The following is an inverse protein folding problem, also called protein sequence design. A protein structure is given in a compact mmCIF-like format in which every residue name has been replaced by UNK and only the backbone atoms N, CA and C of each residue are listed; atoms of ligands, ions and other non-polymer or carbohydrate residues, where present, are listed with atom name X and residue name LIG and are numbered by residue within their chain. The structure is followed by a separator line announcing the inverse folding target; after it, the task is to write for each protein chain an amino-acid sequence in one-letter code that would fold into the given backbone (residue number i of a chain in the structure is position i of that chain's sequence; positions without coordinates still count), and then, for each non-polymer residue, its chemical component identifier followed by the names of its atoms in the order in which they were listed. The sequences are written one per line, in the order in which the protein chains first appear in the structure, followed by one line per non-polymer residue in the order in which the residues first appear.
data_IF_038237947822
#
_entry.id   IF_038237947822
#
_cell.length_a   1.000
_cell.length_b   1.000
_cell.length_c   1.000
_cell.angle_alpha   90.00
_cell.angle_beta   90.00
_cell.angle_gamma   90.00
#
_symmetry.space_group_name_H-M   'P 1'
#
loop_
_entity.id
_entity.type
_entity.pdbx_description
1 polymer ?
#
# COMPACT_ATOMS: atom_id res chain seq x y z
N UNK A 1 4.43 -17.33 -15.19
CA UNK A 1 4.65 -16.56 -14.01
C UNK A 1 5.32 -15.21 -14.17
N UNK A 2 4.91 -14.30 -13.30
CA UNK A 2 5.38 -12.54 -13.53
C UNK A 2 6.63 -12.47 -13.16
N UNK A 3 7.39 -11.72 -14.06
CA UNK A 3 8.70 -11.87 -13.87
C UNK A 3 9.08 -10.53 -13.35
N UNK A 4 10.45 -10.32 -12.71
CA UNK A 4 10.88 -9.32 -12.08
C UNK A 4 10.76 -8.07 -12.82
N UNK A 5 11.25 -8.04 -14.35
CA UNK A 5 10.79 -6.66 -14.81
C UNK A 5 9.44 -6.33 -15.14
N UNK A 6 8.51 -7.25 -15.02
CA UNK A 6 7.38 -6.98 -14.78
C UNK A 6 6.44 -6.59 -13.63
N UNK A 7 7.16 -6.71 -12.68
CA UNK A 7 6.83 -6.01 -11.28
C UNK A 7 7.65 -5.05 -11.14
N UNK A 8 8.66 -4.36 -11.60
CA UNK A 8 9.42 -3.47 -11.49
C UNK A 8 8.59 -2.47 -12.73
N UNK A 9 8.28 -2.66 -13.72
CA UNK A 9 7.89 -1.58 -14.50
C UNK A 9 6.42 -1.50 -14.12
N UNK A 10 5.50 -2.69 -13.22
CA UNK A 10 3.98 -1.92 -13.12
C UNK A 10 4.06 -1.51 -11.86
N UNK A 11 5.70 -1.31 -10.59
CA UNK A 11 5.76 -0.89 -9.98
C UNK A 11 6.01 0.62 -9.68
N UNK A 12 6.95 0.83 -10.73
CA UNK A 12 6.95 1.97 -10.57
C UNK A 12 6.89 2.65 -12.34
N UNK A 13 5.38 2.52 -12.51
CA UNK A 13 4.51 3.26 -13.29
C UNK A 13 3.61 3.59 -12.57
N UNK A 14 3.69 5.02 -13.03
CA UNK A 14 2.90 6.41 -12.17
C UNK A 14 1.64 7.24 -13.09
N UNK A 15 2.11 6.17 -13.93
CA UNK A 15 0.76 6.43 -15.35
C UNK A 15 -0.61 6.56 -14.76
N UNK A 16 -1.17 5.32 -14.02
CA UNK A 16 -2.54 5.09 -13.01
C UNK A 16 -2.72 6.60 -11.97
N UNK A 17 -1.32 6.86 -11.85
CA UNK A 17 -1.66 8.33 -10.77
C UNK A 17 -2.04 9.29 -11.05
N UNK A 18 -1.57 9.74 -12.79
CA UNK A 18 -2.13 10.57 -13.47
C UNK A 18 -3.91 11.54 -12.92
N UNK A 19 -3.97 12.55 -13.03
CA UNK A 19 -5.37 12.88 -12.40
C UNK A 19 -5.63 12.43 -10.85
N UNK A 20 -4.49 11.77 -10.04
CA UNK A 20 -4.72 11.51 -9.02
C UNK A 20 -4.00 13.30 -8.11
N UNK A 21 -4.50 13.98 -8.13
CA UNK A 21 -4.60 15.33 -7.33
C UNK A 21 -4.55 15.26 -6.14
N UNK A 22 -3.56 15.74 -5.31
CA UNK A 22 -3.94 16.00 -4.00
C UNK A 22 -4.29 17.11 -3.53
N UNK A 23 -5.19 17.94 -2.82
CA UNK A 23 -4.91 19.92 -3.24
C UNK A 23 -4.38 19.95 -1.50
N UNK A 24 -4.18 21.19 -1.49
CA UNK A 24 -3.43 21.57 -0.67
C UNK A 24 -4.10 21.66 0.72
N UNK A 25 -5.43 21.37 0.87
CA UNK A 25 -6.26 21.47 1.83
C UNK A 25 -6.16 20.07 2.75
N UNK A 26 -5.72 18.55 1.80
CA UNK A 26 -5.99 17.51 2.04
C UNK A 26 -4.63 17.54 2.34
N UNK A 27 -3.67 18.08 1.80
CA UNK A 27 -2.03 17.56 2.03
C UNK A 27 -1.86 18.18 3.63
N UNK A 28 -2.16 19.27 4.13
CA UNK A 28 -2.10 19.96 4.85
C UNK A 28 -2.87 19.25 6.30
N UNK A 29 -3.81 18.38 5.64
CA UNK A 29 -4.92 18.19 6.82
C UNK A 29 -4.38 16.78 7.25
N UNK A 30 -4.03 16.16 6.83
CA UNK A 30 -3.48 14.49 6.41
C UNK A 30 -1.87 14.40 6.27
N UNK A 31 -1.42 15.40 6.46
CA UNK A 31 0.48 15.49 6.03
C UNK A 31 0.41 14.39 5.12
N UNK A 32 -0.34 14.18 3.96
CA UNK A 32 0.69 13.51 2.64
C UNK A 32 1.75 13.66 2.09
N UNK A 33 2.66 13.10 2.04
CA UNK A 33 3.69 13.50 1.57
C UNK A 33 4.43 12.40 0.81
N UNK A 34 4.47 12.00 -0.90
CA UNK A 34 4.82 11.05 -2.11
C UNK A 34 6.06 11.31 -1.65
N UNK A 35 6.83 10.22 -1.18
CA UNK A 35 8.17 9.89 -0.93
C UNK A 35 8.88 9.39 -2.70
N UNK A 36 9.86 10.11 -3.09
CA UNK A 36 10.82 10.26 -4.48
C UNK A 36 11.30 8.72 -4.21
N UNK A 37 10.95 8.04 -4.90
CA UNK A 37 11.48 6.41 -5.57
C UNK A 37 12.87 6.59 -5.41
N UNK A 38 13.93 7.17 -5.76
CA UNK A 38 15.24 7.22 -4.91
C UNK A 38 16.07 7.62 -3.68
N UNK A 39 15.22 8.72 -2.97
CA UNK A 39 15.05 8.43 -1.77
C UNK A 39 14.56 7.21 -1.09
N UNK A 40 13.59 6.23 -1.73
CA UNK A 40 13.26 5.03 -0.94
C UNK A 40 14.25 4.09 -1.01
N UNK A 41 14.41 4.00 -1.98
CA UNK A 41 15.70 3.06 -2.02
C UNK A 41 17.25 3.06 -1.69
N UNK A 42 17.38 4.73 -1.42
CA UNK A 42 18.19 4.65 -0.44
C UNK A 42 17.84 4.39 1.07
N UNK A 43 17.12 4.96 1.54
CA UNK A 43 16.62 4.23 2.47
C UNK A 43 16.46 2.72 2.80
N UNK A 44 16.24 2.16 2.26
CA UNK A 44 16.13 0.40 1.64
C UNK A 44 17.62 -0.17 1.77
N UNK A 45 18.67 0.85 1.25
CA UNK A 45 19.45 0.34 1.11
C UNK A 45 20.59 0.53 2.55
N UNK A 46 20.09 1.58 3.36
CA UNK A 46 20.66 2.07 4.89
C UNK A 46 20.52 1.02 5.98
N UNK A 47 19.12 0.71 5.61
CA UNK A 47 18.45 0.15 7.05
C UNK A 47 17.87 -1.34 6.31
N UNK A 48 17.67 -1.95 5.47
CA UNK A 48 17.68 -3.53 4.97
C UNK A 48 18.73 -4.08 4.37
N UNK A 49 19.43 -5.32 5.00
CA UNK A 49 19.95 -6.03 4.38
C UNK A 49 19.31 -7.25 3.97
N UNK A 50 20.28 -7.85 2.85
CA UNK A 50 19.68 -8.95 2.42
C UNK A 50 19.28 -10.24 3.37
N UNK A 51 19.59 -10.41 4.51
CA UNK A 51 19.16 -10.99 5.20
C UNK A 51 17.71 -10.82 5.64
N UNK A 52 16.90 -9.65 6.16
CA UNK A 52 15.99 -9.20 6.65
C UNK A 52 14.98 -9.03 5.73
N UNK A 53 15.38 -8.73 4.28
CA UNK A 53 14.11 -9.01 3.21
C UNK A 53 13.32 -10.18 3.09
N UNK A 54 13.20 -10.64 3.66
CA UNK A 54 12.23 -12.14 3.68
C UNK A 54 11.40 -12.43 4.91
N UNK A 55 11.39 -11.56 6.19
CA UNK A 55 10.61 -10.92 6.76
C UNK A 55 9.66 -10.08 6.64
N UNK A 56 8.88 -10.02 7.69
CA UNK A 56 7.66 -9.25 7.21
C UNK A 56 7.57 -7.84 7.62
N UNK A 57 7.26 -7.00 6.88
CA UNK A 57 7.23 -5.62 6.61
C UNK A 57 5.73 -4.94 6.63
N UNK A 58 5.60 -3.86 7.57
CA UNK A 58 4.46 -2.94 7.82
C UNK A 58 4.98 -1.11 7.69
N UNK A 59 4.30 -0.90 6.93
CA UNK A 59 4.52 0.71 6.68
C UNK A 59 2.72 0.97 7.04
N UNK A 60 2.71 1.77 8.39
CA UNK A 60 1.63 2.24 8.81
C UNK A 60 1.12 3.61 8.49
N UNK A 61 2.02 3.90 7.29
CA UNK A 61 1.81 5.15 6.75
C UNK A 61 1.65 5.41 5.11
N UNK A 62 1.21 4.15 4.59
CA UNK A 62 1.71 3.29 3.14
C UNK A 62 1.27 4.22 1.96
N UNK A 63 0.38 5.02 2.00
CA UNK A 63 -0.10 6.19 1.83
C UNK A 63 -0.44 5.33 0.01
N UNK A 64 -0.01 5.82 -1.53
CA UNK A 64 -0.01 4.85 -2.58
C UNK A 64 0.63 3.69 -2.71
N UNK A 65 1.67 3.26 -1.62
CA UNK A 65 2.46 2.11 -2.27
C UNK A 65 3.65 2.07 -2.09
N UNK A 66 4.59 3.73 -1.89
CA UNK A 66 5.68 3.52 -2.86
C UNK A 66 6.76 3.32 -2.16
N UNK A 67 6.80 3.06 -0.82
CA UNK A 67 8.37 2.31 0.64
C UNK A 67 7.67 0.99 -0.03
N UNK A 68 6.35 0.59 -0.12
CA UNK A 68 5.95 -1.03 -0.38
C UNK A 68 6.22 -1.86 -1.31
N UNK A 69 6.05 -0.95 -2.64
CA UNK A 69 6.67 -1.29 -4.00
C UNK A 69 7.92 -1.45 -4.14
N UNK A 70 8.72 -0.90 -3.69
CA UNK A 70 10.31 -1.04 -3.38
C UNK A 70 10.33 -2.48 -2.72
N UNK A 71 10.17 -2.51 -1.99
CA UNK A 71 10.70 -4.02 -0.91
C UNK A 71 9.92 -5.04 -1.19
N UNK A 72 8.79 -5.01 -2.45
CA UNK A 72 8.55 -5.85 -3.01
C UNK A 72 9.28 -6.34 -4.09
N UNK A 73 10.00 -5.29 -5.12
CA UNK A 73 10.96 -5.86 -5.64
C UNK A 73 11.92 -6.23 -5.02
N UNK A 74 12.58 -5.68 -4.22
CA UNK A 74 13.45 -6.25 -3.32
C UNK A 74 13.59 -7.70 -2.97
N UNK A 75 12.32 -8.51 -2.15
CA UNK A 75 11.73 -9.20 -2.06
C UNK A 75 11.77 -10.57 -3.70
N UNK A 76 10.69 -9.91 -4.25
CA UNK A 76 11.34 -10.95 -5.55
C UNK A 76 12.77 -11.22 -6.16
N UNK A 77 13.52 -9.78 -6.57
CA UNK A 77 15.23 -9.93 -6.40
C UNK A 77 16.09 -11.14 -5.65
N UNK A 78 15.36 -11.30 -4.19
CA UNK A 78 16.26 -11.91 -3.21
C UNK A 78 15.83 -13.31 -3.57
N UNK A 79 14.57 -13.66 -4.44
CA UNK A 79 14.32 -14.97 -4.61
C UNK A 79 12.96 -15.47 -4.50
N UNK A 80 12.38 -14.55 -3.39
CA UNK A 80 10.88 -15.00 -3.11
C UNK A 80 10.03 -14.86 -4.40
N UNK A 81 9.15 -15.91 -4.44
CA UNK A 81 8.14 -15.63 -5.10
C UNK A 81 7.36 -14.66 -5.11
N UNK A 82 6.44 -14.08 -5.84
CA UNK A 82 5.69 -13.53 -5.87
C UNK A 82 4.67 -12.95 -4.92
N UNK A 83 4.14 -13.88 -4.95
CA UNK A 83 3.09 -14.65 -3.94
C UNK A 83 3.60 -14.85 -2.51
N UNK A 84 4.63 -15.31 -2.06
CA UNK A 84 5.41 -15.15 -0.51
C UNK A 84 5.63 -13.78 -0.93
N UNK A 85 6.45 -13.17 -1.17
CA UNK A 85 6.77 -11.26 -1.49
C UNK A 85 5.60 -10.25 -0.92
N UNK A 86 3.96 -10.90 -1.33
CA UNK A 86 3.18 -10.49 -1.09
C UNK A 86 2.47 -10.48 0.46
N UNK A 87 3.11 -11.99 0.36
CA UNK A 87 1.82 -11.71 1.69
C UNK A 87 2.57 -11.74 2.42
N UNK A 88 4.32 -11.27 2.63
CA UNK A 88 4.84 -10.41 3.85
C UNK A 88 4.97 -8.86 3.96
N UNK A 89 3.94 -8.19 2.96
CA UNK A 89 3.80 -6.64 2.71
C UNK A 89 2.52 -6.55 3.74
N UNK A 90 2.53 -5.43 4.67
CA UNK A 90 1.28 -4.77 5.68
C UNK A 90 1.64 -3.43 4.89
N UNK A 91 0.31 -3.08 5.04
CA UNK A 91 0.18 -1.31 4.95
C UNK A 91 -1.08 -0.70 5.78
N UNK A 92 -0.93 0.57 6.21
CA UNK A 92 -2.22 0.85 6.75
C UNK A 92 -2.49 2.49 6.26
N UNK A 93 -3.15 3.00 5.64
CA UNK A 93 -3.25 4.49 5.43
C UNK A 93 -4.68 4.77 5.98
N UNK A 94 -5.28 5.99 6.08
CA UNK A 94 -6.10 7.07 6.52
C UNK A 94 -7.00 7.10 5.14
N UNK A 95 -6.53 7.48 4.17
CA UNK A 95 -7.41 7.29 2.95
C UNK A 95 -8.01 6.47 2.14
N UNK A 96 -9.03 5.89 1.43
CA UNK A 96 -9.85 5.03 1.01
C UNK A 96 -8.92 5.01 -0.46
N UNK A 97 -8.70 5.99 -1.50
CA UNK A 97 -8.38 6.12 -2.61
C UNK A 97 -6.69 5.67 -2.49
N UNK A 98 -6.21 6.09 -1.67
CA UNK A 98 -4.26 5.80 -1.12
C UNK A 98 -4.52 3.93 -0.45
N UNK A 99 -5.57 3.71 -0.31
CA UNK A 99 -5.54 2.09 -0.17
C UNK A 99 -5.71 1.68 -1.21
N UNK A 100 -6.76 2.04 -2.08
CA UNK A 100 -6.92 1.52 -3.09
C UNK A 100 -5.71 1.13 -4.18
N UNK A 101 -4.98 2.63 -4.47
CA UNK A 101 -3.32 2.71 -5.23
C UNK A 101 -2.68 2.03 -4.67
N UNK A 102 -2.64 1.67 -3.80
CA UNK A 102 -1.45 1.32 -2.99
C UNK A 102 -2.01 -0.89 -3.63
N UNK A 103 -2.82 -0.83 -2.90
CA UNK A 103 -3.08 -2.39 -3.52
C UNK A 103 -3.41 -2.99 -4.71
N UNK A 104 -3.70 -2.03 -5.73
CA UNK A 104 -3.49 -2.35 -7.19
C UNK A 104 -2.22 -2.09 -7.49
N UNK A 105 -1.15 -1.29 -6.80
CA UNK A 105 0.08 -1.28 -7.37
C UNK A 105 1.11 -2.38 -6.64
N UNK A 106 0.71 -3.16 -5.55
CA UNK A 106 1.15 -4.28 -5.48
C UNK A 106 1.10 -5.51 -5.90
N UNK A 107 -0.34 -5.99 -6.60
CA UNK A 107 -1.11 -7.00 -6.98
C UNK A 107 -0.66 -6.90 -8.23
N UNK A 108 0.50 -5.74 -9.07
CA UNK A 108 0.64 -6.12 -10.52
C UNK A 108 -0.14 -6.97 -11.25
N UNK A 109 -1.34 -6.49 -11.45
CA UNK A 109 -1.94 -7.29 -12.67
C UNK A 109 -2.64 -8.37 -12.25
N UNK A 110 -2.14 -9.22 -11.22
CA UNK A 110 -2.45 -10.81 -10.45
C UNK A 110 -3.68 -10.96 -9.75
N UNK A 111 -4.37 -10.68 -10.11
CA UNK A 111 -6.00 -11.16 -9.94
C UNK A 111 -6.15 -12.09 -8.90
N UNK A 112 -5.69 -13.19 -9.26
CA UNK A 112 -5.68 -14.47 -8.29
C UNK A 112 -5.29 -14.41 -6.87
N UNK A 113 -4.54 -13.34 -6.73
CA UNK A 113 -3.79 -12.46 -5.62
C UNK A 113 -4.42 -11.34 -4.96
N UNK A 114 -6.05 -10.60 -5.15
CA UNK A 114 -6.03 -9.68 -4.76
C UNK A 114 -6.61 -10.18 -3.17
N UNK A 115 -6.69 -11.17 -2.80
CA UNK A 115 -7.53 -11.39 -1.50
C UNK A 115 -6.18 -11.03 -0.37
N UNK A 116 -4.87 -11.39 -0.75
CA UNK A 116 -3.90 -11.06 -0.14
C UNK A 116 -3.68 -9.51 0.23
N UNK A 117 -4.02 -8.90 -0.84
CA UNK A 117 -3.75 -7.25 -0.94
C UNK A 117 -4.85 -6.36 -0.06
N UNK A 118 -5.79 -7.20 -0.37
CA UNK A 118 -7.44 -6.53 0.00
C UNK A 118 -7.28 -7.03 1.68
N UNK A 119 -6.30 -8.12 2.24
CA UNK A 119 -5.90 -8.33 3.56
C UNK A 119 -5.29 -7.50 4.37
N UNK A 120 -3.91 -7.79 3.74
CA UNK A 120 -2.67 -7.18 4.64
C UNK A 120 -2.34 -5.10 3.80
N UNK A 121 -3.61 -4.51 3.05
CA UNK A 121 -3.48 -3.25 2.98
C UNK A 121 -4.84 -2.65 3.28
N UNK A 122 -5.18 -1.89 4.63
CA UNK A 122 -5.76 -1.59 5.11
C UNK A 122 -6.29 0.11 5.50
N UNK A 123 -7.32 0.25 4.98
CA UNK A 123 -8.12 1.71 5.16
C UNK A 123 -8.51 1.64 7.18
N UNK A 124 -7.46 2.07 7.49
CA UNK A 124 -7.54 2.45 8.88
C UNK A 124 -6.56 3.90 9.66
N UNK A 125 -6.93 4.58 10.93
CA UNK A 125 -6.48 5.04 11.74
C UNK A 125 -5.07 3.94 12.37
N UNK A 126 -3.83 4.75 11.82
CA UNK A 126 -2.77 3.51 12.37
C UNK A 126 -2.47 3.71 14.31
N UNK A 127 -3.10 4.72 14.48
CA UNK A 127 -2.70 5.25 16.02
C UNK A 127 -3.96 3.87 16.92
N UNK A 128 -4.88 4.08 16.40
CA UNK A 128 -6.52 2.89 16.88
C UNK A 128 -6.58 1.46 16.51
N UNK A 129 -5.73 1.23 15.54
CA UNK A 129 -5.89 0.07 14.73
C UNK A 129 -5.58 -1.03 14.92
N UNK A 130 -5.99 -2.20 15.50
CA UNK A 130 -5.88 -3.04 16.44
C UNK A 130 -4.58 -4.00 15.38
N UNK A 131 -4.19 -3.63 14.23
CA UNK A 131 -3.32 -4.75 13.46
C UNK A 131 -3.31 -5.95 13.37
N UNK A 132 -5.02 -6.24 13.28
CA UNK A 132 -5.49 -8.01 12.77
C UNK A 132 -5.10 -8.20 11.28
N UNK A 133 -5.41 -7.63 10.55
CA UNK A 133 -5.04 -7.66 8.67
C UNK A 133 -6.26 -9.23 8.84
N UNK A 134 -7.65 -8.99 9.30
CA UNK A 134 -8.55 -9.65 8.97
C UNK A 134 -9.98 -9.49 7.49
N UNK A 135 -9.00 -8.38 6.95
CA UNK A 135 -10.00 -8.53 5.48
C UNK A 135 -10.94 -6.98 6.13
N UNK A 136 -10.95 -6.61 7.40
CA UNK A 136 -11.47 -5.30 7.54
C UNK A 136 -11.06 -4.13 7.34
N UNK A 137 -11.66 -3.38 6.68
CA UNK A 137 -11.57 -1.62 6.63
C UNK A 137 -12.38 -1.07 7.75
N UNK A 138 -11.18 -0.55 8.91
CA UNK A 138 -12.75 -0.05 9.99
C UNK A 138 -12.92 1.46 9.44
N UNK A 139 -11.83 2.27 9.31
CA UNK A 139 -12.02 3.65 8.95
C UNK A 139 -13.55 3.69 7.92
N UNK A 140 -12.95 2.77 6.73
CA UNK A 140 -14.41 3.23 5.83
C UNK A 140 -15.34 2.37 6.34
N UNK A 141 -15.81 1.08 6.98
CA UNK A 141 -17.14 0.89 7.68
C UNK A 141 -17.22 2.13 8.57
N UNK A 142 -16.40 2.93 9.46
CA UNK A 142 -17.14 4.20 10.02
C UNK A 142 -17.63 5.28 9.26
N UNK A 143 -16.86 5.58 8.49
CA UNK A 143 -17.32 6.71 7.68
C UNK A 143 -18.60 6.47 6.53
N UNK A 144 -18.63 4.66 5.76
CA UNK A 144 -20.45 4.39 5.90
C UNK A 144 -21.33 4.52 6.98
N UNK A 145 -21.24 4.11 7.75
CA UNK A 145 -22.58 4.44 9.23
C UNK A 145 -22.59 6.09 9.18
N UNK A 146 -21.52 6.32 9.39
CA UNK A 146 -21.91 8.39 9.48
C UNK A 146 -22.48 8.68 8.15
N UNK A 147 -22.20 8.50 6.54
CA UNK A 147 -23.20 8.34 6.23
C UNK A 147 -24.49 8.27 6.06
N UNK A 148 -24.56 7.48 6.26
CA UNK A 148 -25.84 6.51 6.61
C UNK A 148 -26.90 7.32 7.03
N UNK A 149 -26.22 7.64 8.24
CA UNK A 149 -27.03 8.11 9.57
C UNK A 149 -27.53 9.28 9.33
N UNK A 150 -26.78 10.60 8.41
CA UNK A 150 -27.18 12.02 7.84
C UNK A 150 -28.01 11.62 6.68
N UNK A 151 -28.37 10.52 5.94
CA UNK A 151 -28.98 10.07 4.29
C UNK A 151 -27.97 10.79 3.53
N UNK A 152 -26.84 10.53 3.79
CA UNK A 152 -26.38 10.61 2.13
C UNK A 152 -25.34 9.57 2.31
N UNK A 153 -25.52 9.34 0.65
CA UNK A 153 -25.21 8.21 0.23
C UNK A 153 -23.71 8.27 0.01
N UNK A 154 -22.77 7.35 0.54
CA UNK A 154 -21.42 7.41 0.44
C UNK A 154 -21.12 6.87 -1.37
N UNK A 155 -20.45 7.36 -2.09
CA UNK A 155 -20.61 6.97 -3.69
C UNK A 155 -19.08 6.15 -3.67
#
# INVERSE_FOLDING_TARGET
MITIEQVIKHSRNREYMSGVERDQARVKATSEVFTPTPLVQKLLDEYVDGNDIQDDFLDPSCGDGQILSEILIRKVEAGMTFEQALSTIYGVDLMPDNVELCRNRLLCEQEHLRHIVEKNIVCADALTYHYRFDGTDPLLSSQTLIFQNIGVEFV
#
